data_IF_400862850479
#
_entry.id   IF_400862850479
#
_cell.length_a   1.000
_cell.length_b   1.000
_cell.length_c   1.000
_cell.angle_alpha   90.00
_cell.angle_beta   90.00
_cell.angle_gamma   90.00
#
_symmetry.space_group_name_H-M   'P 1'
#
loop_
_entity.id
_entity.type
_entity.pdbx_description
1 polymer ?
#
# COMPACT_ATOMS: atom_id res chain seq x y z
N UNK A 1 31.20 20.79 19.00
CA UNK A 1 31.30 21.26 17.88
C UNK A 1 31.29 20.06 16.81
N UNK A 2 29.94 19.20 16.80
CA UNK A 2 29.74 18.03 15.87
C UNK A 2 29.55 18.84 14.40
N UNK A 3 30.75 19.04 13.73
CA UNK A 3 30.47 19.42 12.43
C UNK A 3 30.09 18.39 11.49
N UNK A 4 28.50 18.55 11.45
CA UNK A 4 27.47 17.87 10.61
C UNK A 4 28.14 18.11 8.91
N UNK A 5 28.72 17.00 8.95
CA UNK A 5 29.06 17.06 6.83
C UNK A 5 27.90 17.13 6.28
N UNK A 6 27.59 17.87 5.26
CA UNK A 6 26.52 18.05 5.01
C UNK A 6 26.50 16.65 4.04
N UNK A 7 25.36 15.69 4.47
CA UNK A 7 25.28 14.48 3.90
C UNK A 7 24.74 14.52 2.65
N UNK A 8 25.64 14.33 1.40
CA UNK A 8 25.27 14.50 0.14
C UNK A 8 23.55 14.05 0.03
N UNK A 9 22.15 14.45 -0.34
CA UNK A 9 21.36 13.89 -0.78
C UNK A 9 21.60 13.40 -1.91
N UNK A 10 20.48 11.88 -1.59
CA UNK A 10 20.23 11.65 -3.21
C UNK A 10 20.14 12.50 -4.09
N UNK A 11 20.71 12.60 -5.59
CA UNK A 11 20.26 13.76 -6.67
C UNK A 11 18.73 13.37 -7.10
N UNK A 12 18.25 14.68 -7.24
CA UNK A 12 16.99 14.34 -7.85
C UNK A 12 16.78 13.11 -8.91
N UNK A 13 15.54 12.76 -8.51
CA UNK A 13 15.09 11.41 -9.98
C UNK A 13 14.90 12.22 -10.79
N UNK A 14 14.93 12.23 -11.89
CA UNK A 14 15.01 13.44 -13.24
C UNK A 14 13.06 12.88 -14.08
N UNK A 15 13.04 11.20 -13.47
CA UNK A 15 11.77 11.10 -14.15
C UNK A 15 10.75 11.25 -12.91
N UNK A 16 11.08 11.33 -11.40
CA UNK A 16 9.75 11.77 -11.06
C UNK A 16 9.99 13.00 -11.02
N UNK A 17 10.71 13.78 -11.12
CA UNK A 17 10.68 15.27 -10.84
C UNK A 17 9.92 15.78 -12.33
N UNK A 18 9.64 15.20 -13.40
CA UNK A 18 9.24 15.11 -14.59
C UNK A 18 7.61 14.76 -14.53
N UNK A 19 7.43 13.73 -14.04
CA UNK A 19 5.88 13.51 -13.01
C UNK A 19 5.13 13.96 -12.47
N UNK A 20 5.55 14.73 -11.57
CA UNK A 20 5.35 16.28 -10.89
C UNK A 20 5.03 17.16 -11.64
N UNK A 21 5.76 17.54 -12.49
CA UNK A 21 5.41 19.01 -13.35
C UNK A 21 4.86 18.59 -14.28
N UNK A 22 4.26 17.31 -14.86
CA UNK A 22 3.37 16.83 -15.87
C UNK A 22 1.47 16.91 -14.71
N UNK A 23 1.63 16.75 -13.84
CA UNK A 23 0.60 16.84 -12.92
C UNK A 23 -0.44 17.56 -13.29
N UNK A 24 -1.53 17.82 -13.71
CA UNK A 24 -3.02 18.61 -14.14
C UNK A 24 -4.18 17.89 -12.97
N UNK A 25 -5.25 18.32 -13.07
CA UNK A 25 -6.07 18.33 -12.17
C UNK A 25 -7.10 16.46 -12.55
N UNK A 26 -6.98 16.60 -13.87
CA UNK A 26 -7.35 15.32 -14.05
C UNK A 26 -6.87 14.21 -14.20
N UNK A 27 -5.51 14.04 -13.46
CA UNK A 27 -4.54 13.06 -12.91
C UNK A 27 -5.07 12.25 -11.47
N UNK A 28 -6.04 13.45 -10.83
CA UNK A 28 -6.78 13.18 -9.66
C UNK A 28 -8.41 12.76 -9.53
N UNK A 29 -8.57 12.71 -10.80
CA UNK A 29 -9.97 12.59 -11.43
C UNK A 29 -10.19 10.65 -12.06
N UNK A 30 -11.38 10.19 -11.01
CA UNK A 30 -11.55 9.31 -11.87
C UNK A 30 -12.78 9.27 -12.54
N UNK A 31 -12.59 8.84 -13.57
CA UNK A 31 -14.04 8.49 -14.84
C UNK A 31 -14.17 7.05 -15.57
N UNK A 32 -15.40 7.09 -15.31
CA UNK A 32 -16.81 7.63 -15.36
C UNK A 32 -17.21 7.77 -13.86
N UNK A 33 -18.14 8.61 -13.93
CA UNK A 33 -18.91 8.30 -12.23
C UNK A 33 -18.85 7.66 -11.58
N UNK A 34 -18.89 7.60 -10.27
CA UNK A 34 -19.54 6.60 -9.35
C UNK A 34 -20.20 5.45 -9.97
N UNK A 35 -21.33 6.56 -10.17
CA UNK A 35 -22.57 5.21 -10.35
C UNK A 35 -22.70 4.98 -11.60
N UNK A 36 -22.04 5.35 -12.61
CA UNK A 36 -21.70 3.80 -14.05
C UNK A 36 -20.94 3.41 -14.12
N UNK A 37 -19.25 3.82 -13.05
CA UNK A 37 -18.88 2.77 -12.61
C UNK A 37 -19.37 1.74 -11.62
N UNK A 38 -20.17 1.75 -10.67
CA UNK A 38 -21.01 1.06 -9.51
C UNK A 38 -22.01 0.07 -10.77
N UNK A 39 -22.47 0.20 -11.83
CA UNK A 39 -22.74 -0.34 -12.70
C UNK A 39 -22.05 -1.92 -13.90
N UNK A 40 -21.08 -0.93 -14.07
CA UNK A 40 -20.24 -2.16 -14.72
C UNK A 40 -19.84 -2.77 -13.58
N UNK A 41 -19.31 -2.69 -12.31
CA UNK A 41 -18.51 -3.27 -11.35
C UNK A 41 -19.94 -4.73 -11.50
N UNK A 42 -20.83 -4.48 -10.75
CA UNK A 42 -22.01 -4.69 -10.83
C UNK A 42 -22.42 -6.25 -11.68
N UNK A 43 -21.85 -5.70 -12.86
CA UNK A 43 -22.19 -6.44 -14.17
C UNK A 43 -21.19 -7.55 -14.29
N UNK A 44 -19.85 -6.90 -14.23
CA UNK A 44 -18.68 -8.14 -14.35
C UNK A 44 -18.54 -8.98 -13.11
N UNK A 45 -18.40 -8.74 -11.76
CA UNK A 45 -18.39 -9.46 -10.52
C UNK A 45 -19.70 -10.29 -10.00
N UNK A 46 -20.81 -9.77 -10.42
CA UNK A 46 -22.01 -10.34 -10.34
C UNK A 46 -21.78 -11.19 -8.65
N UNK A 47 -21.41 -10.28 -7.76
CA UNK A 47 -21.24 -10.48 -6.15
C UNK A 47 -22.63 -10.23 -5.79
N UNK A 48 -22.77 -11.19 -4.33
CA UNK A 48 -24.44 -10.76 -3.93
C UNK A 48 -24.58 -9.30 -3.26
N UNK A 49 -25.76 -9.13 -2.69
CA UNK A 49 -26.26 -7.84 -3.00
C UNK A 49 -25.06 -7.24 -1.22
N UNK A 50 -25.10 -8.50 -0.70
CA UNK A 50 -23.86 -7.98 0.56
C UNK A 50 -22.95 -8.79 0.73
N UNK A 51 -21.54 -8.42 0.01
CA UNK A 51 -20.74 -9.57 -0.62
C UNK A 51 -19.60 -9.33 0.59
N UNK A 52 -18.83 -10.66 0.91
CA UNK A 52 -18.39 -10.65 2.61
C UNK A 52 -16.83 -10.79 1.78
N UNK A 53 -15.73 -9.93 2.62
CA UNK A 53 -14.38 -10.32 2.29
C UNK A 53 -14.04 -9.60 3.68
N UNK A 54 -12.43 -9.99 3.96
CA UNK A 54 -11.58 -9.26 5.19
C UNK A 54 -11.25 -8.47 4.91
N UNK A 55 -10.11 -7.39 5.66
CA UNK A 55 -9.92 -6.57 5.86
C UNK A 55 -7.98 -6.75 4.77
N UNK A 56 -7.31 -8.31 4.74
CA UNK A 56 -6.17 -8.43 4.18
C UNK A 56 -5.23 -9.53 4.68
N UNK A 57 -5.01 -8.74 6.21
CA UNK A 57 -3.99 -9.70 6.78
C UNK A 57 -4.58 -10.45 7.78
N UNK A 58 -4.06 -12.03 7.59
CA UNK A 58 -4.20 -13.10 8.53
C UNK A 58 -3.29 -13.24 9.94
N UNK A 59 -3.37 -14.02 10.59
CA UNK A 59 -2.68 -14.16 11.72
C UNK A 59 -1.04 -14.53 11.64
N UNK A 60 -0.08 -13.56 11.69
CA UNK A 60 1.02 -14.13 11.88
C UNK A 60 1.97 -14.51 12.68
N UNK A 61 1.44 -16.22 12.39
CA UNK A 61 1.84 -17.16 13.00
C UNK A 61 3.70 -17.38 13.74
N UNK A 62 4.13 -17.96 14.83
CA UNK A 62 5.09 -18.59 14.76
C UNK A 62 6.30 -18.72 13.93
N UNK A 63 5.18 -19.87 13.11
CA UNK A 63 6.48 -20.43 11.70
C UNK A 63 6.05 -19.37 10.40
N UNK A 64 5.55 -18.37 10.49
CA UNK A 64 5.33 -17.42 9.44
C UNK A 64 6.59 -16.27 9.54
N UNK A 65 6.61 -16.07 11.17
CA UNK A 65 7.66 -15.40 11.55
C UNK A 65 8.93 -15.93 11.61
N UNK A 66 9.39 -17.06 12.04
CA UNK A 66 10.32 -18.10 11.94
C UNK A 66 10.88 -17.91 9.62
N UNK A 67 9.87 -18.13 9.52
CA UNK A 67 10.45 -18.71 7.88
C UNK A 67 10.56 -17.05 7.81
N UNK A 68 10.31 -15.88 7.74
CA UNK A 68 10.55 -14.73 7.47
C UNK A 68 11.91 -14.00 7.95
N UNK A 69 12.32 -14.30 9.45
CA UNK A 69 13.62 -14.48 10.40
C UNK A 69 14.65 -15.48 9.25
N UNK A 70 14.52 -16.48 9.14
CA UNK A 70 15.59 -17.18 8.48
C UNK A 70 15.94 -16.88 7.31
N UNK A 71 14.81 -16.48 6.80
CA UNK A 71 15.25 -15.79 5.16
C UNK A 71 16.33 -14.20 5.14
N UNK A 72 15.68 -13.61 6.11
CA UNK A 72 16.96 -12.60 6.20
C UNK A 72 17.93 -12.57 6.76
N UNK A 73 18.07 -13.86 7.64
CA UNK A 73 19.34 -14.18 8.04
C UNK A 73 20.26 -14.98 7.19
N UNK A 74 19.87 -15.27 6.00
CA UNK A 74 20.59 -16.47 4.91
C UNK A 74 19.92 -17.11 5.20
N UNK A 75 19.33 -18.03 6.10
CA UNK A 75 19.24 -19.38 6.39
C UNK A 75 19.02 -20.20 5.79
N UNK A 76 17.65 -19.89 4.97
CA UNK A 76 17.24 -20.20 3.97
C UNK A 76 16.77 -19.60 2.33
N UNK A 77 17.04 -20.25 0.94
CA UNK A 77 16.94 -19.54 0.07
C UNK A 77 15.52 -18.96 0.08
N UNK A 78 15.95 -17.76 -1.31
CA UNK A 78 14.86 -17.31 -1.57
C UNK A 78 13.41 -18.25 -2.59
N UNK A 79 13.99 -19.35 -2.76
CA UNK A 79 12.86 -19.98 -3.48
C UNK A 79 12.22 -20.76 -2.18
N UNK A 80 12.75 -21.37 -1.42
CA UNK A 80 12.38 -21.78 0.27
C UNK A 80 11.48 -20.96 0.63
N UNK A 81 11.71 -19.63 0.78
CA UNK A 81 10.61 -18.55 1.14
C UNK A 81 9.64 -18.59 0.65
N UNK A 82 9.69 -17.91 -0.56
CA UNK A 82 8.54 -18.06 -1.58
C UNK A 82 7.56 -19.30 -1.66
N UNK A 83 8.49 -20.51 -1.37
CA UNK A 83 7.31 -21.78 -1.42
C UNK A 83 6.79 -22.03 0.09
N UNK A 84 7.09 -21.72 0.33
CA UNK A 84 6.52 -21.85 2.36
C UNK A 84 5.29 -21.02 2.39
N UNK A 85 5.38 -19.80 1.88
CA UNK A 85 4.65 -18.10 1.86
C UNK A 85 3.50 -18.99 0.48
N UNK A 86 3.79 -19.41 -0.58
CA UNK A 86 3.11 -19.80 -1.10
C UNK A 86 1.87 -20.87 -0.71
N UNK A 87 2.46 -21.58 0.17
CA UNK A 87 1.47 -22.68 0.58
C UNK A 87 0.73 -22.22 1.73
N UNK A 88 1.29 -20.84 2.64
CA UNK A 88 0.55 -20.25 3.10
C UNK A 88 -0.58 -19.56 2.79
N UNK A 89 -0.63 -18.78 1.85
CA UNK A 89 -1.49 -18.58 0.65
C UNK A 89 -2.78 -19.06 0.02
N UNK A 90 -1.84 -20.96 -0.02
CA UNK A 90 -3.36 -21.90 -0.44
C UNK A 90 -3.96 -22.71 0.90
N UNK A 91 -3.86 -22.40 1.84
CA UNK A 91 -4.42 -22.51 2.91
C UNK A 91 -5.31 -21.87 3.24
N UNK A 92 -4.77 -20.60 2.99
CA UNK A 92 -5.48 -18.96 3.43
C UNK A 92 -6.66 -19.20 2.46
N UNK A 93 -6.30 -19.60 1.22
CA UNK A 93 -7.46 -18.95 -0.01
C UNK A 93 -8.82 -20.31 0.57
N UNK A 94 -8.04 -21.72 0.40
CA UNK A 94 -9.39 -22.58 1.28
C UNK A 94 -10.03 -22.57 1.77
N UNK A 95 -9.43 -21.76 3.39
CA UNK A 95 -10.23 -21.42 4.34
C UNK A 95 -11.41 -21.04 4.00
N UNK A 96 -10.82 -19.33 3.17
CA UNK A 96 -11.61 -18.21 2.82
C UNK A 96 -12.94 -19.36 2.10
N UNK A 97 -12.57 -19.66 1.12
CA UNK A 97 -13.67 -21.03 0.12
C UNK A 97 -14.46 -21.76 1.55
N UNK A 98 -14.38 -22.13 2.29
CA UNK A 98 -14.83 -23.26 3.23
C UNK A 98 -15.91 -22.01 4.25
N UNK A 99 -15.13 -21.29 4.50
CA UNK A 99 -15.97 -19.92 4.95
C UNK A 99 -17.31 -19.53 3.94
N UNK A 100 -16.94 -19.25 2.92
CA UNK A 100 -17.66 -18.72 2.01
C UNK A 100 -18.13 -17.41 1.72
N UNK A 101 -16.69 -16.78 2.23
CA UNK A 101 -16.82 -15.39 1.55
C UNK A 101 -16.49 -15.43 0.02
N UNK A 102 -17.13 -13.90 -0.24
CA UNK A 102 -16.94 -13.83 -1.91
C UNK A 102 -16.09 -13.38 -1.73
N UNK A 103 -14.97 -12.35 -1.66
CA UNK A 103 -13.46 -11.52 -2.01
C UNK A 103 -12.85 -12.00 -1.51
N UNK A 104 -11.58 -12.82 -1.56
CA UNK A 104 -10.46 -13.46 -0.98
C UNK A 104 -9.71 -12.61 -1.33
N UNK A 105 -8.53 -13.00 -0.16
CA UNK A 105 -7.43 -11.86 0.40
C UNK A 105 -6.14 -13.10 0.32
N UNK A 106 -4.89 -12.87 -0.37
CA UNK A 106 -4.15 -13.60 0.15
C UNK A 106 -3.42 -13.77 1.43
N UNK A 107 -3.75 -13.02 2.31
CA UNK A 107 -3.18 -13.01 3.67
C UNK A 107 -1.99 -12.34 4.21
N UNK A 108 -1.49 -11.96 3.15
CA UNK A 108 0.27 -10.79 3.64
C UNK A 108 0.94 -12.00 4.77
N UNK A 109 1.53 -12.89 3.95
CA UNK A 109 2.38 -13.76 4.82
C UNK A 109 3.76 -13.52 4.81
N UNK A 110 3.97 -12.95 3.75
CA UNK A 110 5.11 -12.29 3.17
C UNK A 110 5.21 -10.85 3.98
N UNK A 111 4.35 -9.83 4.56
CA UNK A 111 4.30 -8.46 5.15
C UNK A 111 4.90 -8.63 6.67
N UNK A 112 5.54 -8.09 7.13
CA UNK A 112 5.88 -7.83 8.74
C UNK A 112 5.09 -6.68 9.09
N UNK A 113 5.17 -5.01 8.57
CA UNK A 113 4.30 -3.96 9.28
C UNK A 113 3.81 -3.35 7.12
N UNK A 114 2.42 -2.88 7.44
CA UNK A 114 2.02 -1.88 6.23
C UNK A 114 3.22 -1.06 5.62
N UNK A 115 3.75 -0.53 6.80
CA UNK A 115 4.75 0.66 6.10
C UNK A 115 6.13 0.16 5.99
N UNK A 116 6.39 -0.30 6.54
CA UNK A 116 8.22 -1.08 6.51
C UNK A 116 8.02 -1.97 5.07
N UNK A 117 6.98 -3.02 5.06
CA UNK A 117 7.00 -3.66 3.76
C UNK A 117 7.42 -2.34 3.01
N UNK A 118 5.92 -1.58 2.29
CA UNK A 118 6.40 -1.22 1.52
C UNK A 118 7.67 -0.21 0.84
N UNK A 119 7.77 0.34 2.66
CA UNK A 119 8.73 1.32 2.31
C UNK A 119 10.93 0.16 2.32
N UNK A 120 10.40 -0.69 1.89
CA UNK A 120 11.81 -1.48 1.94
C UNK A 120 11.57 -1.79 0.21
N UNK A 121 10.57 -1.88 -0.76
CA UNK A 121 10.36 -1.95 -1.80
C UNK A 121 10.30 -1.08 -2.62
N UNK A 122 10.49 0.32 -2.34
CA UNK A 122 10.70 1.13 -3.11
C UNK A 122 11.79 2.18 -3.07
N UNK A 123 11.79 3.15 -3.99
CA UNK A 123 13.41 3.86 -3.87
C UNK A 123 12.83 4.69 -3.16
N UNK A 124 14.48 5.48 -2.57
CA UNK A 124 13.86 6.98 -1.62
C UNK A 124 13.72 6.74 -0.21
N UNK A 125 13.73 5.57 0.12
CA UNK A 125 13.49 5.39 1.61
C UNK A 125 14.81 4.36 1.66
N UNK A 126 15.60 4.99 3.44
CA UNK A 126 16.39 4.31 4.23
C UNK A 126 15.77 3.60 5.45
N UNK A 127 16.27 2.54 5.86
CA UNK A 127 16.14 1.97 7.16
C UNK A 127 16.83 1.86 8.22
N UNK A 128 16.71 2.55 9.84
CA UNK A 128 17.61 2.65 10.92
C UNK A 128 17.55 0.64 11.19
N UNK A 129 18.87 0.33 11.94
CA UNK A 129 18.86 -0.99 12.40
C UNK A 129 17.89 -1.05 13.71
N UNK A 130 18.16 -0.13 14.80
CA UNK A 130 17.43 -0.48 16.11
C UNK A 130 16.73 0.93 16.05
N UNK A 131 16.16 1.46 15.76
CA UNK A 131 15.36 2.94 15.78
C UNK A 131 13.75 2.34 15.70
N UNK A 132 13.37 1.64 17.00
CA UNK A 132 12.09 0.66 17.06
C UNK A 132 11.31 2.08 17.70
N UNK A 133 10.21 2.26 17.39
CA UNK A 133 8.73 3.34 17.87
C UNK A 133 7.86 2.39 18.23
N UNK A 134 7.35 2.77 19.54
CA UNK A 134 6.08 2.03 19.79
C UNK A 134 5.03 2.67 19.12
N UNK A 135 3.80 1.63 18.87
CA UNK A 135 2.87 1.80 17.69
C UNK A 135 1.53 1.53 18.67
N UNK A 136 0.83 0.95 18.36
CA UNK A 136 -0.52 0.40 19.26
C UNK A 136 -0.19 -0.51 20.25
N UNK A 137 -0.74 -0.33 21.14
CA UNK A 137 -0.69 -1.26 22.08
C UNK A 137 0.81 -1.57 22.72
N UNK A 138 1.14 -2.68 22.33
CA UNK A 138 2.44 -3.12 22.72
C UNK A 138 3.60 -3.61 21.29
N UNK A 139 2.64 -3.20 20.45
CA UNK A 139 3.22 -3.38 19.18
C UNK A 139 4.56 -2.16 18.67
N UNK A 140 5.41 -2.44 18.20
CA UNK A 140 6.46 -1.55 18.05
C UNK A 140 6.81 -1.63 16.74
N UNK A 141 7.15 -0.61 15.89
CA UNK A 141 7.70 -0.43 14.56
C UNK A 141 9.14 0.00 14.25
N UNK A 142 9.96 -0.15 13.24
CA UNK A 142 10.64 0.62 12.21
C UNK A 142 10.18 1.62 11.20
N UNK A 143 9.61 2.76 12.03
CA UNK A 143 9.19 3.96 10.52
C UNK A 143 10.25 4.01 9.83
N UNK A 144 9.90 4.27 8.32
CA UNK A 144 10.89 4.55 7.44
C UNK A 144 11.30 5.69 7.40
N UNK A 145 12.35 6.15 6.37
CA UNK A 145 12.73 7.54 6.77
C UNK A 145 13.21 7.88 5.40
N UNK A 146 12.09 8.96 5.12
CA UNK A 146 12.41 9.65 3.14
C UNK A 146 13.24 10.02 3.15
N UNK A 147 14.35 9.65 2.48
CA UNK A 147 15.60 9.89 2.01
C UNK A 147 15.72 10.64 1.17
N UNK A 148 15.21 10.33 -0.12
CA UNK A 148 15.32 11.27 -1.53
C UNK A 148 14.32 10.79 -2.38
N UNK A 149 13.93 11.06 -3.38
CA UNK A 149 12.97 11.21 -4.37
C UNK A 149 12.41 10.06 -4.35
N UNK A 150 10.93 9.87 -4.51
CA UNK A 150 10.43 8.31 -4.08
C UNK A 150 9.92 7.85 -5.56
N UNK A 151 10.59 6.47 -5.70
CA UNK A 151 10.29 6.21 -6.75
C UNK A 151 9.99 4.39 -7.12
N UNK A 152 9.40 3.99 -7.74
CA UNK A 152 9.23 2.17 -7.69
C UNK A 152 10.05 1.80 -8.87
N UNK A 153 10.98 1.23 -8.63
CA UNK A 153 11.62 0.57 -9.71
C UNK A 153 11.49 -1.23 -9.89
N UNK A 154 10.57 -1.49 -9.05
CA UNK A 154 9.78 -3.32 -9.76
C UNK A 154 8.35 -3.78 -8.48
N UNK A 155 7.64 -4.47 -9.41
CA UNK A 155 6.44 -4.90 -8.64
C UNK A 155 6.39 -5.20 -7.05
N UNK A 156 5.83 -4.96 -6.48
CA UNK A 156 5.83 -4.81 -4.71
C UNK A 156 4.83 -6.19 -4.52
N UNK A 157 3.73 -6.36 -5.16
CA UNK A 157 3.22 -7.29 -4.02
C UNK A 157 2.17 -8.31 -5.67
N UNK A 158 2.77 -8.16 -6.75
CA UNK A 158 1.56 -8.56 -7.85
C UNK A 158 1.99 -9.99 -7.94
N UNK A 159 3.34 -10.52 -7.74
CA UNK A 159 3.92 -12.01 -7.62
C UNK A 159 2.57 -12.88 -6.78
N UNK A 160 2.42 -12.34 -5.47
CA UNK A 160 1.88 -12.51 -4.22
C UNK A 160 0.31 -13.15 -4.66
N UNK A 161 -0.52 -11.74 -5.61
CA UNK A 161 -1.73 -11.91 -6.13
C UNK A 161 -1.93 -12.14 -7.14
N UNK A 162 -0.92 -12.87 -7.77
CA UNK A 162 -1.23 -13.74 -9.20
C UNK A 162 -1.69 -14.83 -8.85
N UNK A 163 -0.52 -15.22 -8.24
CA UNK A 163 -0.40 -16.74 -7.13
C UNK A 163 -1.47 -16.67 -6.12
N UNK A 164 -1.82 -15.83 -5.72
CA UNK A 164 -3.24 -16.53 -4.82
C UNK A 164 -4.68 -16.43 -6.26
N UNK A 165 -4.53 -15.59 -6.75
CA UNK A 165 -5.49 -15.75 -7.99
C UNK A 165 -5.94 -16.94 -8.82
N UNK A 166 -4.69 -17.26 -8.84
CA UNK A 166 -4.48 -18.42 -9.83
C UNK A 166 -4.71 -20.20 -8.85
N UNK A 167 -4.99 -19.83 -7.41
CA UNK A 167 -5.73 -20.44 -6.35
C UNK A 167 -6.78 -20.29 -6.43
N UNK A 168 -8.09 -20.06 -6.82
CA UNK A 168 -9.57 -19.77 -6.91
C UNK A 168 -9.98 -18.83 -7.86
N UNK A 169 -11.58 -19.53 -8.49
CA UNK A 169 -12.24 -18.68 -9.10
C UNK A 169 -12.67 -17.55 -8.44
N UNK A 170 -12.91 -17.41 -7.40
CA UNK A 170 -13.63 -16.52 -6.75
C UNK A 170 -12.22 -14.88 -6.87
N UNK A 171 -12.79 -13.63 -7.13
CA UNK A 171 -11.97 -12.62 -7.27
C UNK A 171 -10.95 -12.39 -6.40
N UNK A 172 -9.98 -12.09 -6.21
CA UNK A 172 -8.72 -11.77 -5.05
C UNK A 172 -8.61 -10.27 -5.12
N UNK A 173 -8.25 -10.11 -4.01
CA UNK A 173 -8.24 -8.37 -3.70
C UNK A 173 -6.80 -8.18 -3.75
N UNK A 174 -6.32 -7.69 -4.21
CA UNK A 174 -4.89 -6.86 -4.33
C UNK A 174 -4.63 -6.24 -2.83
N UNK A 175 -3.92 -6.18 -2.43
CA UNK A 175 -3.69 -5.08 -0.93
C UNK A 175 -2.43 -4.44 -0.97
N UNK A 176 -2.76 -3.23 -0.73
CA UNK A 176 -1.24 -1.79 -0.43
C UNK A 176 -2.08 -0.82 0.65
N UNK A 177 -0.80 -0.20 0.91
CA UNK A 177 -0.89 0.88 1.72
C UNK A 177 -0.61 2.24 1.18
N UNK A 178 -1.71 3.32 0.97
CA UNK A 178 -2.04 4.39 0.49
C UNK A 178 -1.12 5.33 0.84
N UNK A 179 -0.41 6.25 -0.11
CA UNK A 179 0.64 7.60 0.02
C UNK A 179 0.60 8.26 1.31
N UNK A 180 -0.39 8.57 2.07
CA UNK A 180 -0.66 9.32 3.34
C UNK A 180 -0.37 8.54 4.14
N UNK A 181 -1.04 7.04 4.46
CA UNK A 181 -0.49 6.41 5.75
C UNK A 181 1.23 6.30 5.15
N UNK A 182 1.60 5.62 4.28
CA UNK A 182 3.16 5.52 4.31
C UNK A 182 3.82 6.59 4.72
N UNK A 183 3.71 7.73 4.15
CA UNK A 183 4.10 9.66 4.49
C UNK A 183 4.10 9.45 6.12
N UNK A 184 2.72 9.75 6.57
CA UNK A 184 2.42 9.87 7.84
C UNK A 184 3.17 8.94 8.98
N UNK A 185 3.54 7.55 8.53
CA UNK A 185 4.25 6.55 9.82
C UNK A 185 5.56 6.71 9.02
N UNK A 186 5.84 7.56 8.63
CA UNK A 186 7.54 7.50 8.06
C UNK A 186 8.08 8.87 8.38
N UNK A 187 9.63 9.06 8.95
CA UNK A 187 10.30 10.02 9.18
C UNK A 187 10.10 10.99 7.26
N UNK A 188 9.01 12.06 7.24
CA UNK A 188 9.58 12.81 6.16
C UNK A 188 11.09 14.12 5.89
N UNK A 189 10.78 14.14 4.66
CA UNK A 189 12.09 15.52 4.44
C UNK A 189 11.56 16.22 4.52
N UNK A 190 12.77 17.60 5.18
CA UNK A 190 12.32 18.64 5.65
C UNK A 190 12.32 19.73 4.29
N UNK A 191 13.49 19.30 3.43
CA UNK A 191 13.86 20.23 1.91
C UNK A 191 12.98 20.26 1.38
N UNK A 192 11.44 19.50 1.40
CA UNK A 192 10.33 19.17 0.74
C UNK A 192 8.85 18.63 0.94
N UNK A 193 7.59 19.84 0.87
CA UNK A 193 6.78 19.42 1.26
C UNK A 193 6.03 18.33 1.50
N UNK A 194 5.07 18.29 2.28
CA UNK A 194 4.61 16.67 3.10
C UNK A 194 3.54 17.18 1.33
N UNK A 195 3.20 17.86 0.70
CA UNK A 195 2.33 17.36 -0.33
C UNK A 195 2.96 16.48 -1.59
N UNK A 196 4.42 17.59 -1.48
CA UNK A 196 5.16 16.17 -2.92
C UNK A 196 5.46 14.98 -2.78
N UNK A 197 6.06 14.84 -1.28
CA UNK A 197 6.16 13.57 -1.05
C UNK A 197 5.24 12.41 -0.77
N UNK A 198 4.06 13.02 -0.57
CA UNK A 198 2.97 12.17 -0.55
C UNK A 198 2.13 11.81 -2.63
N UNK A 199 2.98 12.71 -3.04
CA UNK A 199 2.63 12.51 -4.34
C UNK A 199 3.55 11.50 -5.50
N UNK A 200 5.11 11.94 -4.43
CA UNK A 200 5.66 10.94 -5.04
C UNK A 200 5.83 9.52 -4.44
N UNK A 201 5.35 9.42 -3.73
CA UNK A 201 4.49 7.84 -3.00
C UNK A 201 3.33 7.28 -3.36
N UNK A 202 2.38 8.35 -4.11
CA UNK A 202 1.05 8.20 -4.86
C UNK A 202 1.41 7.36 -6.27
N UNK A 203 2.85 8.26 -6.98
CA UNK A 203 3.08 7.22 -8.13
C UNK A 203 3.52 6.42 -8.01
N UNK A 204 4.42 5.82 -6.98
CA UNK A 204 5.12 4.55 -6.74
C UNK A 204 3.89 3.54 -6.58
N UNK A 205 3.03 3.61 -5.97
CA UNK A 205 1.79 2.86 -5.44
C UNK A 205 0.77 2.70 -6.43
N UNK A 206 0.55 4.04 -7.56
CA UNK A 206 -0.57 3.85 -8.34
C UNK A 206 0.52 2.83 -9.72
N UNK A 207 1.64 3.30 -9.52
CA UNK A 207 2.29 1.91 -11.05
C UNK A 207 2.05 0.61 -10.30
N UNK A 208 2.14 0.16 -9.05
CA UNK A 208 1.58 -0.50 -8.74
C UNK A 208 0.25 -1.34 -8.87
N UNK A 209 -0.73 -0.56 -8.91
CA UNK A 209 -2.37 -0.78 -8.80
C UNK A 209 -2.38 -0.70 -10.35
N UNK A 210 -1.72 -0.19 -11.06
CA UNK A 210 -1.84 -0.62 -12.95
C UNK A 210 -1.36 -1.89 -13.02
N UNK A 211 -0.20 -1.85 -12.53
CA UNK A 211 0.35 -3.64 -12.86
C UNK A 211 -0.30 -4.71 -12.36
N UNK A 212 -1.10 -4.71 -11.14
CA UNK A 212 -2.04 -5.58 -10.41
C UNK A 212 -3.42 -5.39 -11.36
N UNK A 213 -3.80 -4.59 -11.79
CA UNK A 213 -4.82 -4.47 -13.05
C UNK A 213 -5.23 -5.51 -14.05
N UNK A 214 -3.30 -4.91 -14.75
CA UNK A 214 -2.93 -5.69 -16.11
C UNK A 214 -2.72 -6.98 -15.73
N UNK A 215 -2.06 -7.17 -14.36
CA UNK A 215 -2.26 -9.24 -14.23
C UNK A 215 -3.34 -9.87 -13.84
N UNK A 216 -4.48 -8.78 -13.76
CA UNK A 216 -6.00 -9.42 -13.88
C UNK A 216 -6.69 -8.95 -12.47
N UNK A 217 -5.78 -8.76 -11.92
CA UNK A 217 -6.35 -8.17 -10.30
C UNK A 217 -7.49 -7.09 -10.43
N UNK A 218 -8.70 -7.39 -9.85
CA UNK A 218 -9.75 -6.34 -10.41
C UNK A 218 -10.50 -5.97 -9.53
N UNK A 219 -9.89 -6.41 -7.93
CA UNK A 219 -10.24 -5.46 -7.33
C UNK A 219 -9.16 -5.30 -6.66
N UNK A 220 -9.20 -4.02 -6.24
CA UNK A 220 -7.60 -3.37 -5.06
C UNK A 220 -8.20 -2.65 -3.92
N UNK A 221 -7.61 -2.63 -2.99
CA UNK A 221 -7.63 -2.09 -1.56
C UNK A 221 -6.37 -1.36 -1.34
N UNK A 222 -6.67 -0.10 -1.08
CA UNK A 222 -6.03 0.85 -0.28
C UNK A 222 -6.04 1.21 0.70
N UNK A 223 -4.81 1.05 2.08
CA UNK A 223 -5.69 1.17 2.94
C UNK A 223 -5.42 2.96 3.29
N UNK A 224 -5.50 3.81 3.93
CA UNK A 224 -5.36 4.97 4.57
C UNK A 224 -5.87 5.01 6.18
N UNK A 225 -5.00 4.01 7.06
CA UNK A 225 -5.14 3.44 8.29
C UNK A 225 -4.56 5.01 9.13
N UNK A 226 -3.94 6.02 8.13
CA UNK A 226 -3.14 6.98 9.35
C UNK A 226 -3.97 8.73 8.63
N UNK A 227 -4.97 8.61 7.99
CA UNK A 227 -5.52 9.83 7.49
C UNK A 227 -5.73 10.74 8.52
N UNK A 228 -6.42 10.32 9.12
CA UNK A 228 -7.26 10.89 10.43
C UNK A 228 -6.13 11.36 11.26
N UNK A 229 -5.27 10.71 11.61
CA UNK A 229 -3.86 10.95 12.88
C UNK A 229 -4.06 12.17 12.73
N UNK A 230 -3.37 12.45 11.69
CA UNK A 230 -2.71 13.84 11.28
C UNK A 230 -3.79 14.67 10.78
N UNK A 231 -5.00 14.83 11.19
CA UNK A 231 -5.34 16.00 10.87
C UNK A 231 -5.42 17.24 12.19
N UNK A 232 -5.22 18.55 11.65
CA UNK A 232 -4.79 19.59 12.93
C UNK A 232 -5.82 19.77 13.54
N UNK A 233 -5.39 20.08 14.58
CA UNK A 233 -6.44 20.33 15.91
C UNK A 233 -7.80 20.93 15.74
N UNK A 234 -7.59 22.23 14.85
CA UNK A 234 -8.82 22.80 14.45
C UNK A 234 -9.29 22.83 13.73
N UNK A 235 -10.57 22.39 13.41
CA UNK A 235 -11.27 22.22 12.13
C UNK A 235 -11.15 23.21 11.05
N UNK A 236 -11.27 24.14 11.39
CA UNK A 236 -10.81 25.38 10.32
C UNK A 236 -9.40 25.07 9.24
N UNK A 237 -9.30 24.01 9.86
CA UNK A 237 -7.68 24.18 9.51
C UNK A 237 -7.09 22.85 8.23
N UNK A 238 -8.63 21.82 8.41
CA UNK A 238 -8.43 20.46 8.13
C UNK A 238 -8.13 20.69 6.64
N UNK A 239 -8.43 21.44 6.33
CA UNK A 239 -8.82 21.31 4.57
C UNK A 239 -7.15 22.34 4.09
N UNK A 240 -7.34 23.46 4.61
CA UNK A 240 -6.19 24.24 3.92
C UNK A 240 -4.72 23.51 4.14
N UNK A 241 -4.51 23.06 5.59
CA UNK A 241 -3.18 22.63 6.07
C UNK A 241 -3.26 21.00 5.88
N UNK A 242 -4.33 20.25 5.18
CA UNK A 242 -3.71 18.83 5.40
C UNK A 242 -4.64 18.12 4.26
N UNK A 243 -6.00 18.23 4.25
CA UNK A 243 -6.97 17.54 3.41
C UNK A 243 -6.94 17.99 2.17
N UNK A 244 -6.61 18.66 1.78
CA UNK A 244 -6.46 19.51 0.50
C UNK A 244 -5.25 18.90 -0.38
N UNK A 245 -4.42 18.25 -0.04
CA UNK A 245 -2.80 17.29 -0.27
C UNK A 245 -3.42 16.03 -0.25
N UNK A 246 -3.52 15.52 0.96
CA UNK A 246 -3.80 14.46 1.75
C UNK A 246 -5.02 13.32 0.56
N UNK A 247 -5.96 14.28 0.20
CA UNK A 247 -7.37 13.56 -0.40
C UNK A 247 -6.84 13.12 -2.35
N UNK A 248 -6.14 13.99 -2.72
CA UNK A 248 -5.57 14.33 -4.25
C UNK A 248 -4.45 13.15 -4.10
N UNK A 249 -3.52 12.96 -2.97
CA UNK A 249 -2.28 11.97 -3.17
C UNK A 249 -3.44 10.58 -3.13
N UNK A 250 -4.39 10.58 -2.59
CA UNK A 250 -5.14 9.15 -2.77
C UNK A 250 -5.63 9.28 -3.70
N UNK A 251 -6.52 9.77 -4.86
CA UNK A 251 -7.01 10.06 -5.72
C UNK A 251 -5.89 9.60 -6.37
N UNK A 252 -4.99 10.21 -7.02
CA UNK A 252 -3.37 10.04 -7.99
C UNK A 252 -3.53 8.37 -7.83
N UNK A 253 -3.65 7.83 -6.72
CA UNK A 253 -3.23 6.16 -6.84
C UNK A 253 -4.40 5.63 -7.30
N UNK A 254 -5.65 5.72 -7.47
CA UNK A 254 -6.90 5.13 -8.22
C UNK A 254 -7.11 5.71 -9.49
N UNK A 255 -6.71 6.71 -9.64
CA UNK A 255 -7.68 7.97 -10.97
C UNK A 255 -7.71 7.21 -12.30
N UNK A 256 -6.32 6.43 -12.66
CA UNK A 256 -5.93 5.92 -13.84
C UNK A 256 -6.47 4.40 -14.50
N UNK A 257 -7.42 3.61 -12.97
CA UNK A 257 -7.45 2.75 -13.28
C UNK A 257 -9.04 2.39 -14.14
N UNK A 258 -9.23 0.96 -14.95
CA UNK A 258 -10.37 1.01 -15.80
C UNK A 258 -11.59 1.07 -14.97
N UNK A 259 -12.76 1.27 -15.79
CA UNK A 259 -13.90 1.66 -14.74
C UNK A 259 -14.83 0.03 -14.35
N UNK A 260 -14.17 -1.11 -14.98
CA UNK A 260 -14.32 -2.17 -14.33
C UNK A 260 -13.35 -2.67 -13.20
N UNK A 261 -12.59 -1.88 -12.84
CA UNK A 261 -11.68 -2.63 -11.25
C UNK A 261 -12.53 -1.70 -10.30
N UNK A 262 -12.61 -2.75 -9.30
CA UNK A 262 -13.28 -1.88 -8.25
C UNK A 262 -12.25 -1.17 -6.86
N UNK A 263 -12.38 -0.17 -6.65
CA UNK A 263 -11.08 0.07 -5.89
C UNK A 263 -11.86 0.25 -4.08
N UNK A 264 -11.18 -0.70 -3.27
CA UNK A 264 -11.80 -0.47 -1.64
C UNK A 264 -10.71 0.37 -0.87
N UNK A 265 -10.82 1.14 -0.05
CA UNK A 265 -10.03 1.44 0.90
C UNK A 265 -10.50 0.92 2.54
N UNK A 266 -9.21 1.15 3.60
CA UNK A 266 -9.84 0.87 5.18
C UNK A 266 -8.81 1.59 5.90
N UNK A 267 -9.78 2.44 6.18
CA UNK A 267 -9.30 3.47 7.45
C UNK A 267 -9.59 2.78 9.01
N UNK A 268 -8.28 2.53 9.51
CA UNK A 268 -8.06 1.68 10.85
C UNK A 268 -7.96 3.05 11.91
N UNK A 269 -8.48 2.70 13.29
CA UNK A 269 -7.95 3.93 14.39
C UNK A 269 -8.84 5.12 13.92
N UNK A 270 -10.02 4.89 13.22
CA UNK A 270 -10.75 6.58 12.84
C UNK A 270 -12.21 6.29 13.13
N UNK A 271 -12.45 7.12 13.90
CA UNK A 271 -14.51 7.38 13.71
C UNK A 271 -14.37 8.50 13.21
N UNK A 272 -15.43 7.83 11.90
CA UNK A 272 -15.65 8.62 10.90
C UNK A 272 -17.16 9.22 11.06
#
# INVERSE_FOLDING_TARGET
>A
QTCALPISRVQPNAKVQAELAALTPADFERKPSRLERRAVQKAEFKLPAFPTTTIGSFPQTAEVRANRAAYRKGEISKEQYVEFNRKKIAECIKLQEEIGLDVIVHGEFERNDMVEYFGTKIDGFIFTQNAWVQSYGTRCVKPPVVWGDVSRSAPITVEWSVYAQSCTKKPVKGMLTGPVTILNWSFPREDVSLKVQAQEIGFAIRDEVLDLEKNGIRIIQIDEAALREKLPLRKSDWHKEYLDWAIPAFRLVHAKVKPETQIHTHMCYSEF
#
